data_IF_038754101523
#
_entry.id   IF_038754101523
#
_cell.length_a   1.000
_cell.length_b   1.000
_cell.length_c   1.000
_cell.angle_alpha   90.00
_cell.angle_beta   90.00
_cell.angle_gamma   90.00
#
_symmetry.space_group_name_H-M   'P 1'
#
loop_
_entity.id
_entity.type
_entity.pdbx_description
1 polymer ?
#
# COMPACT_ATOMS: atom_id res chain seq x y z
N UNK A 1 -5.03 21.94 8.41
CA UNK A 1 -5.63 20.73 7.97
C UNK A 1 -5.38 19.97 9.10
N UNK A 2 -5.82 19.32 9.91
CA UNK A 2 -5.43 18.83 10.98
C UNK A 2 -5.91 17.51 10.97
N UNK A 3 -5.02 16.13 10.51
CA UNK A 3 -5.46 14.55 9.88
C UNK A 3 -5.48 14.24 11.60
N UNK A 4 -6.71 13.22 11.89
CA UNK A 4 -7.04 12.63 12.76
C UNK A 4 -5.92 10.72 13.22
N UNK A 5 -5.38 11.21 13.79
CA UNK A 5 -4.93 9.90 14.61
C UNK A 5 -5.23 9.26 15.51
N UNK A 6 -5.99 7.83 14.51
CA UNK A 6 -6.84 7.07 15.78
C UNK A 6 -6.49 5.96 16.21
N UNK A 7 -6.69 5.41 17.23
CA UNK A 7 -5.90 4.16 17.87
C UNK A 7 -6.36 2.86 17.86
N UNK A 8 -5.82 1.88 17.23
CA UNK A 8 -6.11 0.75 16.51
C UNK A 8 -6.08 -0.24 17.37
N UNK A 9 -5.39 0.17 18.33
CA UNK A 9 -4.91 -1.22 19.10
C UNK A 9 -5.95 -2.33 19.56
N UNK A 10 -7.16 -2.24 19.75
CA UNK A 10 -7.98 -2.95 20.15
C UNK A 10 -7.91 -3.72 18.86
N UNK A 11 -7.92 -3.74 17.80
CA UNK A 11 -8.58 -4.31 16.41
C UNK A 11 -6.93 -5.07 15.56
N UNK A 12 -5.77 -4.43 16.37
CA UNK A 12 -4.24 -4.57 15.93
C UNK A 12 -4.36 -6.01 15.51
N UNK A 13 -3.10 -6.43 15.00
CA UNK A 13 -3.02 -7.83 14.44
C UNK A 13 -2.88 -8.86 15.72
N UNK A 14 -3.36 -9.87 15.58
CA UNK A 14 -3.22 -10.62 16.77
C UNK A 14 -3.83 -10.50 18.18
N UNK A 15 -5.01 -9.49 17.81
CA UNK A 15 -5.65 -9.49 19.10
C UNK A 15 -7.01 -10.37 19.06
N UNK A 16 -7.49 -10.58 20.07
CA UNK A 16 -8.94 -11.02 20.15
C UNK A 16 -9.97 -9.90 19.65
N UNK A 17 -11.11 -10.79 19.23
CA UNK A 17 -12.13 -9.97 18.75
C UNK A 17 -12.38 -8.65 20.01
N UNK A 18 -12.53 -7.51 19.22
CA UNK A 18 -12.81 -6.31 20.29
C UNK A 18 -14.23 -6.83 20.63
N UNK A 19 -14.14 -5.43 22.08
CA UNK A 19 -15.59 -5.15 22.72
C UNK A 19 -16.77 -4.48 21.95
N UNK A 20 -18.58 -5.13 21.78
CA UNK A 20 -19.20 -4.20 21.16
C UNK A 20 -18.62 -1.91 21.46
N UNK A 21 -18.21 -2.43 22.48
CA UNK A 21 -17.98 -0.34 23.01
C UNK A 21 -16.85 -0.73 21.76
N UNK A 22 -15.43 -1.07 22.16
CA UNK A 22 -14.33 -0.56 21.37
C UNK A 22 -14.79 -0.35 20.06
N UNK A 23 -15.23 -1.37 19.23
CA UNK A 23 -16.46 -1.49 17.90
C UNK A 23 -16.81 -0.22 17.54
N UNK A 24 -17.70 0.70 18.45
CA UNK A 24 -19.00 1.71 18.11
C UNK A 24 -18.09 2.46 18.06
N UNK A 25 -17.08 3.13 19.24
CA UNK A 25 -16.11 3.93 19.36
C UNK A 25 -15.11 3.72 17.69
N UNK A 26 -14.17 3.15 17.77
CA UNK A 26 -13.60 3.09 16.34
C UNK A 26 -14.44 3.59 15.37
N UNK A 27 -15.68 2.57 14.77
CA UNK A 27 -15.93 2.92 13.60
C UNK A 27 -16.75 4.51 13.71
N UNK A 28 -17.01 4.88 15.06
CA UNK A 28 -17.76 6.40 14.58
C UNK A 28 -16.21 7.30 14.86
N UNK A 29 -14.73 7.43 14.87
CA UNK A 29 -14.31 7.81 14.76
C UNK A 29 -13.33 7.71 13.18
N UNK A 30 -13.79 6.52 12.84
CA UNK A 30 -12.87 6.11 11.54
C UNK A 30 -14.07 7.00 10.15
N UNK A 31 -15.39 6.96 10.71
CA UNK A 31 -16.11 7.46 9.59
C UNK A 31 -16.35 8.79 9.69
N UNK A 32 -15.87 9.37 10.55
CA UNK A 32 -16.11 10.77 11.10
C UNK A 32 -14.55 11.41 10.17
N UNK A 33 -13.52 11.22 10.68
CA UNK A 33 -12.20 11.37 9.71
C UNK A 33 -12.37 10.97 7.99
N UNK A 34 -13.16 10.12 7.51
CA UNK A 34 -13.49 10.09 6.00
C UNK A 34 -14.51 10.80 5.75
N UNK A 35 -15.32 11.20 6.61
CA UNK A 35 -16.26 12.18 5.62
C UNK A 35 -16.13 13.23 6.28
N UNK A 36 -15.59 13.76 6.91
CA UNK A 36 -14.68 15.32 7.15
C UNK A 36 -13.96 15.64 6.66
N UNK A 37 -12.70 14.99 6.43
CA UNK A 37 -11.18 15.12 5.71
C UNK A 37 -11.09 13.79 4.54
N UNK A 38 -11.33 13.13 4.21
CA UNK A 38 -11.32 11.84 3.92
C UNK A 38 -9.75 10.90 4.07
N UNK A 39 -9.05 11.34 5.15
CA UNK A 39 -7.90 10.95 5.43
C UNK A 39 -7.63 10.67 6.95
N UNK A 40 -7.41 9.67 7.49
CA UNK A 40 -6.66 9.20 8.48
C UNK A 40 -5.46 8.33 8.82
N UNK A 41 -4.99 8.94 10.03
CA UNK A 41 -3.47 7.61 10.66
C UNK A 41 -4.13 6.94 11.41
N UNK A 42 -3.39 5.65 11.74
CA UNK A 42 -3.51 4.82 12.61
C UNK A 42 -2.61 4.10 13.39
N UNK A 43 -2.59 4.68 14.66
CA UNK A 43 -1.22 4.05 15.57
C UNK A 43 -1.81 2.56 16.31
N UNK A 44 -1.03 1.63 16.67
CA UNK A 44 -0.71 0.64 17.94
C UNK A 44 -1.32 -0.20 16.47
N UNK A 45 -1.62 -0.17 15.27
CA UNK A 45 -2.11 -1.56 14.48
C UNK A 45 -1.06 -2.90 14.68
N UNK A 46 -0.52 -2.81 15.52
CA UNK A 46 0.02 -4.33 15.31
C UNK A 46 1.11 -4.71 14.75
N UNK A 47 1.48 -3.90 13.32
CA UNK A 47 2.19 -4.10 12.71
C UNK A 47 3.60 -3.74 13.43
N UNK A 48 4.72 -4.86 13.71
CA UNK A 48 5.56 -4.73 14.06
C UNK A 48 7.26 -3.53 13.69
N UNK A 49 7.20 -2.62 13.86
CA UNK A 49 8.26 -1.73 13.51
C UNK A 49 9.21 -2.17 12.67
N UNK A 50 10.06 -3.52 13.43
CA UNK A 50 11.06 -3.90 12.69
C UNK A 50 10.58 -4.81 11.55
N UNK A 51 9.29 -5.11 10.88
CA UNK A 51 8.78 -5.35 9.68
C UNK A 51 8.91 -4.36 8.76
N UNK A 52 8.55 -3.07 9.10
CA UNK A 52 8.39 -1.82 8.43
C UNK A 52 9.51 -1.40 7.82
N UNK A 53 10.33 -1.29 9.10
CA UNK A 53 11.84 -1.21 8.73
C UNK A 53 12.80 -2.34 7.24
N UNK A 54 12.46 -3.36 7.74
CA UNK A 54 12.99 -4.62 6.67
C UNK A 54 12.08 -4.15 5.61
N UNK A 55 11.06 -4.13 5.15
CA UNK A 55 10.62 -3.86 4.02
C UNK A 55 10.48 -2.41 3.39
N UNK A 56 10.83 -1.47 4.03
CA UNK A 56 11.59 -0.09 3.36
C UNK A 56 12.91 -0.48 2.85
N UNK A 57 13.87 -1.51 3.75
CA UNK A 57 15.43 -1.24 3.58
C UNK A 57 15.27 -2.84 2.31
N UNK A 58 14.73 -3.46 1.99
CA UNK A 58 13.96 -4.45 0.85
C UNK A 58 13.57 -3.36 -1.02
N UNK A 59 13.14 -2.73 -0.44
CA UNK A 59 12.57 -1.52 -1.69
C UNK A 59 13.57 -0.71 -1.71
N UNK A 60 14.48 0.02 -0.94
CA UNK A 60 15.48 0.73 -1.07
C UNK A 60 16.56 0.02 -1.87
N UNK A 61 16.87 -1.11 -1.24
CA UNK A 61 17.89 -2.27 -2.05
C UNK A 61 17.45 -2.77 -3.59
N UNK A 62 16.04 -2.80 -3.88
CA UNK A 62 15.98 -2.74 -5.24
C UNK A 62 15.65 -1.45 -6.13
N UNK A 63 15.54 -0.46 -5.67
CA UNK A 63 15.16 0.64 -6.12
C UNK A 63 16.74 1.05 -6.73
N UNK A 64 17.80 0.74 -5.99
CA UNK A 64 18.48 1.30 -5.98
C UNK A 64 19.52 0.51 -7.34
N UNK A 65 19.16 -0.93 -7.62
CA UNK A 65 19.42 -1.62 -8.86
C UNK A 65 19.89 -0.37 -10.08
N UNK A 66 20.61 -1.17 -11.39
CA UNK A 66 20.91 -0.37 -12.39
C UNK A 66 19.23 -1.00 -13.14
N UNK A 67 18.94 0.36 -13.94
CA UNK A 67 17.44 0.21 -15.18
C UNK A 67 17.16 -0.99 -15.77
N UNK A 68 18.38 -1.77 -16.45
CA UNK A 68 18.39 -3.04 -17.20
C UNK A 68 18.24 -3.92 -16.34
N UNK A 69 18.31 -3.92 -14.33
CA UNK A 69 18.02 -5.09 -13.72
C UNK A 69 16.80 -4.97 -13.53
N UNK A 70 16.48 -3.93 -13.29
CA UNK A 70 15.26 -3.74 -12.82
C UNK A 70 13.61 -4.41 -13.98
N UNK A 71 14.26 -3.56 -15.12
CA UNK A 71 13.58 -4.31 -16.21
C UNK A 71 13.00 -5.67 -16.77
N UNK A 72 14.01 -6.49 -16.07
CA UNK A 72 13.57 -7.85 -15.94
C UNK A 72 12.55 -8.12 -15.01
N UNK A 73 11.71 -7.26 -13.95
CA UNK A 73 10.97 -7.77 -13.43
C UNK A 73 9.89 -6.66 -13.59
N UNK A 74 9.82 -5.79 -14.96
CA UNK A 74 8.66 -5.40 -15.18
C UNK A 74 6.94 -5.83 -15.36
N UNK A 75 6.61 -4.99 -15.61
CA UNK A 75 4.91 -5.84 -15.39
C UNK A 75 5.07 -6.69 -16.99
N UNK A 76 4.45 -7.82 -16.86
CA UNK A 76 4.18 -8.88 -17.83
C UNK A 76 3.22 -8.48 -19.03
N UNK A 77 3.23 -8.18 -19.89
CA UNK A 77 2.04 -8.31 -21.02
C UNK A 77 1.47 -9.22 -21.52
N UNK A 78 2.23 -10.32 -20.88
CA UNK A 78 1.92 -11.79 -21.09
C UNK A 78 1.22 -13.15 -19.86
N UNK A 79 0.89 -12.39 -18.52
CA UNK A 79 0.71 -13.38 -17.59
C UNK A 79 -0.76 -13.02 -17.23
N UNK A 80 -1.35 -14.11 -16.50
CA UNK A 80 -2.51 -13.98 -15.75
C UNK A 80 -2.44 -13.48 -14.41
N UNK A 81 -1.58 -12.63 -14.15
CA UNK A 81 -1.12 -11.53 -13.14
C UNK A 81 -1.08 -10.09 -13.72
N UNK A 82 -1.96 -10.06 -13.63
CA UNK A 82 -1.90 -8.50 -13.96
C UNK A 82 -1.20 -7.33 -13.38
N UNK A 83 -0.96 -6.47 -13.31
CA UNK A 83 0.03 -5.46 -12.34
C UNK A 83 1.02 -6.02 -11.41
N UNK A 84 1.24 -6.65 -11.63
CA UNK A 84 2.47 -7.28 -10.79
C UNK A 84 4.15 -7.56 -11.60
N UNK A 85 4.60 -6.63 -10.56
CA UNK A 85 6.34 -5.71 -10.90
C UNK A 85 6.71 -4.89 -10.67
N UNK A 86 8.02 -4.00 -11.50
CA UNK A 86 8.18 -3.09 -11.64
C UNK A 86 7.55 -2.35 -12.89
N UNK A 87 7.06 -0.45 -12.30
CA UNK A 87 6.94 0.17 -13.10
C UNK A 87 7.81 1.62 -13.17
N UNK A 88 8.52 1.65 -14.54
CA UNK A 88 9.26 2.63 -14.62
C UNK A 88 9.05 3.57 -14.11
N UNK A 89 9.84 4.91 -14.05
CA UNK A 89 9.73 6.73 -13.93
C UNK A 89 8.88 6.95 -15.29
N UNK A 90 7.38 7.59 -15.35
CA UNK A 90 7.08 8.44 -16.06
C UNK A 90 6.17 7.26 -17.11
N UNK A 91 5.79 5.85 -16.71
CA UNK A 91 5.44 4.68 -17.07
C UNK A 91 3.57 5.31 -16.74
N UNK A 92 3.48 6.02 -15.92
CA UNK A 92 1.99 5.91 -15.13
C UNK A 92 1.71 7.36 -15.67
N UNK A 93 0.48 7.35 -16.44
CA UNK A 93 0.21 8.67 -16.98
C UNK A 93 -1.71 8.91 -16.94
N UNK A 94 -2.11 9.19 -15.83
CA UNK A 94 -3.44 9.52 -15.78
C UNK A 94 -4.29 10.29 -16.84
N UNK A 95 -3.67 11.46 -16.86
CA UNK A 95 -4.29 12.06 -17.99
C UNK A 95 -3.06 12.55 -19.09
N UNK A 96 -3.57 12.14 -20.43
CA UNK A 96 -2.23 12.22 -21.59
C UNK A 96 -1.97 13.53 -21.99
N UNK A 97 -2.61 14.54 -21.42
CA UNK A 97 -2.44 15.93 -21.60
C UNK A 97 -1.23 16.45 -20.40
N UNK A 98 -1.73 15.71 -19.64
CA UNK A 98 -0.25 16.17 -18.46
C UNK A 98 1.07 15.32 -18.19
N UNK A 99 2.05 16.06 -17.97
CA UNK A 99 3.15 15.39 -17.29
C UNK A 99 3.01 13.67 -16.51
N UNK A 100 4.02 12.66 -17.16
CA UNK A 100 3.39 11.58 -16.13
C UNK A 100 4.18 11.26 -15.32
N UNK A 101 3.65 10.58 -14.01
CA UNK A 101 4.40 10.26 -12.47
C UNK A 101 5.79 10.51 -12.50
N UNK A 102 6.44 11.48 -11.35
CA UNK A 102 7.98 11.00 -11.34
C UNK A 102 8.05 10.80 -10.58
N UNK A 103 7.84 9.22 -10.30
CA UNK A 103 8.08 8.05 -9.29
C UNK A 103 8.29 6.52 -10.31
N UNK A 104 8.76 5.82 -9.59
CA UNK A 104 8.87 4.77 -9.90
C UNK A 104 8.03 3.72 -8.76
N UNK A 105 7.50 2.47 -9.58
CA UNK A 105 7.12 1.40 -8.43
C UNK A 105 7.76 -0.04 -8.46
N UNK A 106 6.78 -0.35 -7.74
CA UNK A 106 6.83 -2.15 -7.79
C UNK A 106 5.92 -2.40 -6.86
N UNK A 107 5.00 -3.35 -7.65
CA UNK A 107 3.38 -3.61 -7.53
C UNK A 107 3.47 -4.93 -7.00
N UNK A 108 2.95 -4.95 -5.91
CA UNK A 108 3.12 -6.86 -5.39
C UNK A 108 1.43 -7.27 -5.27
N UNK A 109 1.06 -8.07 -6.25
CA UNK A 109 -0.23 -8.78 -6.34
C UNK A 109 -0.56 -9.93 -5.61
N UNK A 110 -1.37 -10.23 -5.14
CA UNK A 110 -1.88 -11.66 -4.62
C UNK A 110 -1.17 -12.88 -5.32
N UNK A 111 -0.74 -13.79 -5.07
CA UNK A 111 -0.60 -14.93 -5.94
C UNK A 111 -2.19 -15.63 -6.12
N UNK A 112 -2.75 -16.21 -7.68
CA UNK A 112 -4.06 -16.87 -7.84
C UNK A 112 -4.46 -17.93 -6.54
N UNK A 113 -3.99 -18.38 -5.89
CA UNK A 113 -4.00 -19.21 -5.16
C UNK A 113 -4.30 -18.37 -3.26
N UNK A 114 -4.66 -17.43 -3.51
CA UNK A 114 -4.92 -16.55 -2.00
C UNK A 114 -6.05 -15.43 -2.41
N UNK A 115 -6.59 -15.68 -2.83
CA UNK A 115 -8.04 -14.49 -4.12
C UNK A 115 -9.07 -15.49 -3.29
N UNK A 116 -9.12 -16.84 -3.47
CA UNK A 116 -10.38 -17.13 -3.31
C UNK A 116 -10.79 -17.57 -1.91
N UNK A 117 -10.43 -16.67 -0.77
CA UNK A 117 -10.65 -16.68 0.93
C UNK A 117 -11.32 -15.17 0.81
N UNK A 118 -11.47 -14.22 0.21
CA UNK A 118 -11.28 -12.89 1.14
C UNK A 118 -12.29 -13.11 -0.42
N UNK A 119 -13.35 -11.63 -0.41
CA UNK A 119 -14.93 -11.21 -0.97
C UNK A 119 -14.54 -9.96 -1.09
N UNK A 120 -13.79 -9.61 -2.85
CA UNK A 120 -13.70 -8.43 -3.18
C UNK A 120 -13.10 -7.28 -2.81
N UNK A 121 -11.74 -7.23 -2.86
CA UNK A 121 -11.00 -6.35 -2.88
C UNK A 121 -9.29 -6.64 -3.49
N UNK A 122 -9.34 -5.73 -4.69
CA UNK A 122 -8.04 -6.14 -5.91
C UNK A 122 -7.03 -5.17 -5.08
N UNK A 123 -6.57 -5.29 -3.50
CA UNK A 123 -5.62 -4.92 -2.67
C UNK A 123 -4.32 -5.02 -3.00
N UNK A 124 -4.07 -4.28 -3.95
CA UNK A 124 -2.81 -3.98 -4.84
C UNK A 124 -1.56 -2.81 -4.10
N UNK A 125 -1.10 -3.62 -3.52
CA UNK A 125 0.24 -2.85 -3.06
C UNK A 125 1.24 -2.31 -3.77
N UNK A 126 1.04 -1.46 -3.50
CA UNK A 126 2.23 -0.53 -4.69
C UNK A 126 3.05 0.04 -3.78
N UNK A 127 4.55 0.25 -3.43
CA UNK A 127 5.82 0.10 -3.23
C UNK A 127 6.21 1.46 -3.60
N UNK A 128 6.57 2.63 -3.47
CA UNK A 128 6.73 3.66 -4.28
C UNK A 128 8.08 4.44 -3.78
N UNK A 129 9.20 4.59 -4.68
CA UNK A 129 10.39 5.83 -4.46
C UNK A 129 10.41 6.88 -5.49
N UNK A 130 10.46 8.03 -4.65
CA UNK A 130 10.31 9.05 -5.68
C UNK A 130 11.67 9.18 -6.01
N UNK A 131 12.07 9.25 -6.72
CA UNK A 131 13.51 10.13 -7.45
C UNK A 131 13.84 11.11 -6.88
N UNK A 132 14.44 11.57 -6.29
CA UNK A 132 15.13 13.01 -5.69
C UNK A 132 16.22 13.00 -6.60
N UNK A 133 16.27 13.86 -7.49
CA UNK A 133 17.28 14.08 -8.27
C UNK A 133 18.43 15.13 -7.14
#
# INVERSE_FOLDING_TARGET
>A
MDIAVVDFGSFGLGKAQPSAKELQRLSSEMMRAFTDIGFVYLKNTGFEQQNVFRTMEICKKFFVLPRDIKNLYSHSVDSNVFHHGWVPGEAERLNPNRPADQKEAYDVTGSPNHVRSQSTGHCCTSYMCSART
#
